data_IF_890906041281
#
_entry.id   IF_890906041281
#
_cell.length_a   1.000
_cell.length_b   1.000
_cell.length_c   1.000
_cell.angle_alpha   90.00
_cell.angle_beta   90.00
_cell.angle_gamma   90.00
#
_symmetry.space_group_name_H-M   'P 1'
#
loop_
_entity.id
_entity.type
_entity.pdbx_description
1 polymer ?
#
# COMPACT_ATOMS: atom_id res chain seq x y z
N UNK A 1 11.46 -8.21 2.18
CA UNK A 1 11.72 -6.84 2.56
C UNK A 1 10.49 -6.32 2.86
N UNK A 2 10.05 -5.89 4.41
CA UNK A 2 9.10 -5.48 4.94
C UNK A 2 8.58 -4.29 5.07
N UNK A 3 7.68 -3.72 4.80
CA UNK A 3 7.03 -2.43 5.50
C UNK A 3 5.65 -1.94 6.14
N UNK A 4 5.84 -1.29 7.24
CA UNK A 4 4.52 -0.77 7.83
C UNK A 4 4.33 0.92 8.12
N UNK A 5 3.49 1.41 6.69
CA UNK A 5 3.11 3.07 7.30
C UNK A 5 1.81 3.49 7.40
N UNK A 6 1.81 4.57 7.79
CA UNK A 6 0.51 5.52 7.64
C UNK A 6 0.66 5.73 6.36
N UNK A 7 -0.08 5.69 5.79
CA UNK A 7 -0.57 6.25 4.35
C UNK A 7 -1.88 6.70 4.05
N UNK A 8 -1.77 8.23 3.07
CA UNK A 8 -3.29 8.50 2.96
C UNK A 8 -4.08 7.69 1.31
N UNK A 9 -4.73 7.61 1.34
CA UNK A 9 -5.75 7.24 -0.01
C UNK A 9 -5.42 8.46 -1.13
N UNK A 10 -4.84 8.29 -2.17
CA UNK A 10 -5.07 9.82 -3.37
C UNK A 10 -5.94 9.57 -4.57
N UNK A 11 -5.79 7.91 -4.84
CA UNK A 11 -7.07 7.48 -6.04
C UNK A 11 -6.98 6.33 -5.62
N UNK A 12 -8.23 5.68 -6.26
CA UNK A 12 -8.42 4.18 -6.01
C UNK A 12 -8.77 4.16 -7.72
N UNK A 13 -8.34 2.82 -8.27
CA UNK A 13 -8.39 2.32 -9.43
C UNK A 13 -9.05 0.99 -8.94
N UNK A 14 -10.12 1.26 -9.22
CA UNK A 14 -10.51 -0.16 -9.02
C UNK A 14 -10.48 -1.02 -10.41
N UNK A 15 -9.59 -2.45 -10.20
CA UNK A 15 -9.52 -3.41 -11.19
C UNK A 15 -11.06 -3.94 -11.00
N UNK A 16 -11.89 -3.89 -11.71
CA UNK A 16 -13.33 -4.46 -11.70
C UNK A 16 -13.50 -6.07 -11.80
N UNK A 17 -12.43 -6.90 -11.75
CA UNK A 17 -11.96 -8.01 -11.58
C UNK A 17 -10.70 -8.85 -11.21
N UNK A 18 -9.68 -7.90 -10.78
CA UNK A 18 -8.46 -8.12 -10.53
C UNK A 18 -7.98 -7.59 -9.38
N UNK A 19 -6.66 -8.27 -8.10
CA UNK A 19 -6.35 -6.95 -7.12
C UNK A 19 -6.50 -5.78 -7.37
N UNK A 20 -6.92 -4.82 -6.24
CA UNK A 20 -7.65 -3.84 -5.97
C UNK A 20 -6.00 -3.00 -6.57
N UNK A 21 -5.68 -1.87 -6.47
CA UNK A 21 -4.99 -0.84 -7.00
C UNK A 21 -5.17 0.28 -6.24
N UNK A 22 -4.35 0.77 -5.02
CA UNK A 22 -4.82 2.31 -4.77
C UNK A 22 -3.52 3.15 -4.83
N UNK A 23 -3.93 4.73 -5.61
CA UNK A 23 -2.71 5.39 -5.16
C UNK A 23 -2.70 5.78 -3.67
N UNK A 24 -1.32 6.35 -3.70
CA UNK A 24 -1.21 6.33 -1.59
C UNK A 24 -0.11 7.50 -1.45
N UNK A 25 0.01 8.15 -0.76
CA UNK A 25 1.24 8.83 -0.06
C UNK A 25 1.23 8.67 1.08
N UNK A 26 2.77 8.24 1.44
CA UNK A 26 2.93 7.93 2.48
C UNK A 26 3.45 9.00 3.71
N UNK A 27 3.02 9.33 4.97
CA UNK A 27 2.82 10.02 5.87
C UNK A 27 3.95 9.91 6.70
N UNK A 28 4.47 8.28 7.21
CA UNK A 28 4.80 8.06 8.07
C UNK A 28 5.36 6.79 7.92
N UNK A 29 6.65 5.98 8.12
CA UNK A 29 7.21 5.00 8.34
C UNK A 29 7.16 4.46 9.59
N UNK A 30 6.46 3.39 10.00
CA UNK A 30 6.24 2.91 11.49
C UNK A 30 7.35 2.08 11.46
N UNK A 31 6.97 1.00 10.70
CA UNK A 31 8.33 -0.16 10.60
C UNK A 31 8.93 -0.26 9.02
N UNK A 32 10.31 -0.50 8.84
CA UNK A 32 10.83 -0.98 8.17
C UNK A 32 12.12 -2.03 7.72
N UNK A 33 12.26 -2.63 7.17
CA UNK A 33 13.27 -3.33 7.05
C UNK A 33 14.49 -3.17 5.76
N UNK A 34 14.28 -1.55 5.64
CA UNK A 34 15.06 -1.23 4.19
C UNK A 34 15.77 0.40 5.02
N UNK A 35 16.97 0.79 4.84
CA UNK A 35 17.73 1.77 5.40
C UNK A 35 17.30 2.83 4.62
N UNK A 36 17.35 4.00 5.52
CA UNK A 36 16.27 5.27 5.09
C UNK A 36 15.51 5.93 4.44
N UNK A 37 14.35 4.78 5.45
CA UNK A 37 13.29 4.48 5.18
C UNK A 37 12.24 5.50 5.07
N UNK A 38 12.59 6.72 5.38
CA UNK A 38 11.85 8.06 4.98
C UNK A 38 12.04 8.46 3.77
N UNK A 39 13.26 8.60 3.36
CA UNK A 39 13.65 8.78 1.98
C UNK A 39 12.44 7.93 1.08
N UNK A 40 12.90 6.67 1.61
CA UNK A 40 12.47 5.28 0.74
C UNK A 40 10.47 5.46 0.55
N UNK A 41 9.97 5.94 1.56
CA UNK A 41 8.45 6.04 1.87
C UNK A 41 8.19 7.20 0.74
N UNK A 42 8.67 8.26 0.09
CA UNK A 42 8.27 9.07 -0.50
C UNK A 42 8.09 8.63 -1.86
N UNK A 43 8.72 7.17 -2.05
CA UNK A 43 8.85 6.75 -3.29
C UNK A 43 7.72 6.07 -3.65
N UNK A 44 7.22 5.52 -2.40
CA UNK A 44 5.91 4.51 -2.30
C UNK A 44 4.92 5.18 -2.76
N UNK A 45 3.93 4.69 -3.34
CA UNK A 45 3.15 5.74 -4.83
C UNK A 45 1.80 5.08 -4.84
N UNK A 46 2.15 3.32 -4.35
CA UNK A 46 0.26 2.37 -4.51
C UNK A 46 0.33 1.32 -3.43
N UNK A 47 -0.80 0.84 -3.70
CA UNK A 47 -0.63 -0.46 -2.08
C UNK A 47 -1.68 -1.41 -3.63
N UNK A 48 -0.83 -2.93 -3.36
CA UNK A 48 -1.96 -3.28 -3.37
C UNK A 48 -2.80 -4.46 -3.20
N UNK A 49 -3.91 -4.71 -3.17
CA UNK A 49 -4.24 -5.95 -2.37
C UNK A 49 -4.52 -7.25 -3.05
N UNK A 50 -4.73 -8.25 -3.11
CA UNK A 50 -5.37 -9.54 -3.43
C UNK A 50 -6.31 -9.56 -2.57
N UNK A 51 -6.54 -9.26 -1.54
CA UNK A 51 -8.37 -9.25 -0.93
C UNK A 51 -9.20 -8.90 -1.61
N UNK A 52 -9.65 -9.00 -1.97
CA UNK A 52 -10.87 -8.97 -2.51
C UNK A 52 -12.00 -8.09 -1.62
N UNK A 53 -11.92 -8.42 -0.59
CA UNK A 53 -12.78 -7.91 0.72
C UNK A 53 -12.42 -6.35 0.79
N UNK A 54 -10.80 -6.06 0.39
CA UNK A 54 -10.17 -4.73 0.33
C UNK A 54 -10.95 -4.10 -1.21
N UNK A 55 -11.19 -4.60 -1.84
CA UNK A 55 -11.67 -3.92 -3.31
C UNK A 55 -13.20 -2.75 -2.76
N UNK A 56 -12.67 -1.36 -2.89
CA UNK A 56 -13.77 -0.88 -3.48
C UNK A 56 -14.20 0.11 -1.64
N UNK A 57 -13.10 -0.04 -0.54
CA UNK A 57 -13.55 0.00 0.51
C UNK A 57 -12.38 1.05 1.26
N UNK A 58 -11.63 1.40 0.31
CA UNK A 58 -11.12 2.43 0.69
C UNK A 58 -11.60 4.18 -0.11
N UNK A 59 -11.66 4.95 0.39
CA UNK A 59 -11.44 6.54 -0.52
C UNK A 59 -10.38 6.96 -0.21
N UNK A 60 -10.45 8.32 -1.53
CA UNK A 60 -9.81 9.33 -1.08
C UNK A 60 -10.11 9.96 -0.18
N UNK A 61 -8.48 9.97 0.09
CA UNK A 61 -8.21 11.27 1.63
C UNK A 61 -8.28 9.96 3.18
N UNK A 62 -9.21 9.23 2.89
CA UNK A 62 -8.48 7.97 3.54
C UNK A 62 -7.65 7.67 4.43
N UNK A 63 -7.07 7.57 5.67
CA UNK A 63 -6.17 7.15 6.00
C UNK A 63 -5.86 6.30 6.49
N UNK A 64 -5.20 5.15 6.49
CA UNK A 64 -4.70 3.40 6.18
C UNK A 64 -3.55 3.28 6.71
N UNK A 65 -3.13 2.27 8.05
CA UNK A 65 -1.96 1.60 8.03
C UNK A 65 -2.30 0.38 7.31
N UNK A 66 -0.98 0.55 6.89
CA UNK A 66 -0.13 -0.74 5.82
C UNK A 66 1.11 -1.25 6.31
N UNK A 67 0.80 -2.40 6.54
CA UNK A 67 1.94 -3.37 6.57
C UNK A 67 1.60 -4.44 5.50
N UNK A 68 3.24 -4.69 4.72
CA UNK A 68 3.65 -5.47 3.90
C UNK A 68 4.67 -5.74 2.95
N UNK A 69 4.50 -6.33 1.96
CA UNK A 69 5.57 -6.46 1.68
C UNK A 69 5.91 -5.50 0.23
N UNK A 70 7.47 -4.40 0.31
CA UNK A 70 7.38 -4.12 -0.82
C UNK A 70 7.82 -4.32 -1.80
N UNK A 71 7.40 -3.80 -2.87
CA UNK A 71 7.48 -4.42 -4.15
C UNK A 71 7.55 -3.14 -5.63
N UNK A 72 8.11 -3.45 -6.25
CA UNK A 72 7.72 -2.57 -7.78
C UNK A 72 6.90 -2.99 -8.88
N UNK A 73 6.02 -1.78 -8.53
CA UNK A 73 4.74 -1.96 -9.61
C UNK A 73 4.82 -1.41 -10.83
N UNK A 74 4.91 -2.66 -11.83
CA UNK A 74 5.36 -2.68 -13.54
C UNK A 74 3.94 -2.25 -14.15
N UNK A 75 3.40 -0.84 -14.39
CA UNK A 75 2.36 -0.80 -15.23
C UNK A 75 3.10 0.60 -16.64
N UNK A 76 1.76 0.83 -17.29
CA UNK A 76 2.10 2.18 -18.29
C UNK A 76 2.83 3.24 -17.06
N UNK A 77 3.58 3.83 -17.86
CA UNK A 77 4.61 5.18 -17.03
C UNK A 77 4.42 5.34 -16.73
N UNK A 78 3.10 6.55 -15.65
CA UNK A 78 2.47 6.72 -15.25
C UNK A 78 2.21 5.83 -13.44
N UNK A 79 2.07 4.42 -13.80
CA UNK A 79 2.01 3.75 -12.72
C UNK A 79 3.03 2.83 -12.66
N UNK A 80 4.42 3.06 -12.89
CA UNK A 80 5.22 2.35 -12.67
C UNK A 80 6.17 3.30 -11.04
N UNK A 81 6.34 2.36 -10.15
CA UNK A 81 6.60 3.02 -8.82
C UNK A 81 6.78 1.61 -7.90
N UNK A 82 7.59 2.33 -6.91
CA UNK A 82 7.26 1.23 -5.71
C UNK A 82 6.06 1.74 -5.18
N UNK A 83 5.49 0.10 -4.30
CA UNK A 83 4.21 0.11 -4.06
C UNK A 83 4.60 -1.08 -2.59
N UNK A 84 3.07 -1.34 -1.99
CA UNK A 84 3.00 -2.02 -0.69
C UNK A 84 2.26 -3.01 -1.47
N UNK A 85 2.73 -4.49 -1.14
CA UNK A 85 1.92 -5.36 -1.36
C UNK A 85 0.97 -6.25 -0.47
N UNK A 86 -0.34 -5.99 -0.19
CA UNK A 86 -0.96 -7.10 0.77
C UNK A 86 -1.08 -8.51 0.32
N UNK A 87 0.27 -9.71 0.45
CA UNK A 87 0.13 -10.59 0.13
C UNK A 87 -0.17 -11.82 0.97
N UNK A 88 -1.18 -12.87 0.60
CA UNK A 88 -1.50 -13.75 1.71
C UNK A 88 -0.73 -14.37 2.95
N UNK A 89 0.80 -14.82 1.96
CA UNK A 89 1.62 -15.43 2.39
C UNK A 89 2.84 -14.69 3.60
N UNK A 90 2.62 -13.25 3.26
CA UNK A 90 2.99 -13.10 4.77
C UNK A 90 2.39 -12.76 5.88
N UNK A 91 1.46 -13.06 6.06
CA UNK A 91 0.29 -13.54 7.20
C UNK A 91 1.38 -14.29 9.01
N UNK A 92 1.91 -14.03 8.93
CA UNK A 92 2.75 -14.61 10.40
C UNK A 92 2.29 -13.22 11.52
N UNK A 93 2.07 -11.92 10.67
CA UNK A 93 1.80 -10.31 11.54
C UNK A 93 0.73 -9.97 10.71
N UNK A 94 -0.30 -10.02 10.85
CA UNK A 94 -1.55 -9.52 10.95
C UNK A 94 -1.91 -7.88 10.48
N UNK A 95 -2.82 -8.50 8.62
CA UNK A 95 -3.67 -7.11 8.31
C UNK A 95 -4.27 -6.50 8.80
N UNK A 96 -3.72 -5.17 9.27
CA UNK A 96 -4.53 -4.42 9.67
C UNK A 96 -4.17 -2.97 9.06
N UNK A 97 -5.19 -2.81 8.03
CA UNK A 97 -5.95 -1.60 7.48
C UNK A 97 -6.53 -1.19 8.60
N UNK A 98 -6.14 -0.05 9.44
CA UNK A 98 -7.49 0.60 10.07
C UNK A 98 -7.43 1.39 9.39
N UNK A 99 -8.32 2.14 9.13
CA UNK A 99 -9.31 3.90 9.49
C UNK A 99 -8.69 4.10 10.53
N UNK A 100 -8.14 5.23 10.38
CA UNK A 100 -7.97 6.33 11.60
C UNK A 100 -8.52 6.99 10.99
N UNK A 101 -9.59 7.66 11.61
CA UNK A 101 -10.52 8.67 12.04
C UNK A 101 -10.03 9.85 12.25
#
# INVERSE_FOLDING_TARGET
MGVSVLARITDHFEGLVTSALYGVEVDTVTESTVDDSAVFARKITHFRSYLSACAGVFRTSDVVDLSGRLVHVQGPAARSGFGIELSPWSAAESFLANLTR
#
